data_IF_029473790335
#
_entry.id   IF_029473790335
#
_cell.length_a   1.000
_cell.length_b   1.000
_cell.length_c   1.000
_cell.angle_alpha   90.00
_cell.angle_beta   90.00
_cell.angle_gamma   90.00
#
_symmetry.space_group_name_H-M   'P 1'
#
loop_
_entity.id
_entity.type
_entity.pdbx_description
1 polymer ?
#
# COMPACT_ATOMS: atom_id res chain seq x y z
N UNK A 1 10.17 10.77 -11.58
CA UNK A 1 10.22 9.85 -11.96
C UNK A 1 11.69 8.96 -11.62
N UNK A 2 12.86 9.56 -11.64
CA UNK A 2 13.68 8.47 -10.79
C UNK A 2 13.44 8.02 -9.39
N UNK A 3 12.82 9.55 -8.63
CA UNK A 3 12.73 9.62 -7.93
C UNK A 3 11.79 8.99 -7.01
N UNK A 4 10.82 7.88 -7.88
CA UNK A 4 9.53 7.80 -7.57
C UNK A 4 10.71 5.81 -7.53
N UNK A 5 10.87 5.62 -8.61
CA UNK A 5 11.70 4.24 -8.63
C UNK A 5 13.05 4.02 -7.58
N UNK A 6 13.61 5.51 -7.43
CA UNK A 6 14.53 5.26 -5.97
C UNK A 6 13.84 4.96 -4.89
N UNK A 7 12.83 5.40 -4.41
CA UNK A 7 11.67 5.27 -3.48
C UNK A 7 11.45 3.83 -3.59
N UNK A 8 10.86 3.37 -4.34
CA UNK A 8 10.53 1.98 -4.71
C UNK A 8 11.26 1.31 -4.18
N UNK A 9 12.44 1.33 -5.08
CA UNK A 9 13.65 0.25 -4.24
C UNK A 9 14.20 0.53 -2.59
N UNK A 10 13.95 1.38 -2.46
CA UNK A 10 14.52 1.30 -0.72
C UNK A 10 13.19 0.79 0.08
N UNK A 11 11.64 0.78 -0.41
CA UNK A 11 10.96 0.35 0.64
C UNK A 11 10.83 -1.42 0.20
N UNK A 12 11.15 -1.69 -1.13
CA UNK A 12 11.50 -3.32 -1.38
C UNK A 12 12.57 -3.89 -0.82
N UNK A 13 13.43 -3.16 -0.56
CA UNK A 13 14.91 -3.58 0.46
C UNK A 13 14.37 -3.49 2.03
N UNK A 14 13.36 -2.78 2.44
CA UNK A 14 12.61 -2.55 3.56
C UNK A 14 11.86 -4.13 4.08
N UNK A 15 10.82 -4.54 2.99
CA UNK A 15 9.70 -5.48 2.45
C UNK A 15 11.20 -6.53 2.50
N UNK A 16 11.92 -6.56 2.37
CA UNK A 16 12.30 -7.99 1.93
C UNK A 16 13.37 -8.55 3.18
N UNK A 17 13.51 -6.98 3.41
CA UNK A 17 14.68 -7.53 5.03
C UNK A 17 13.61 -7.56 6.37
N UNK A 18 12.32 -7.74 6.47
CA UNK A 18 11.76 -8.00 7.38
C UNK A 18 11.79 -7.64 8.56
N UNK A 19 12.70 -6.52 8.87
CA UNK A 19 13.04 -5.70 10.09
C UNK A 19 14.32 -4.78 9.70
N UNK A 20 14.74 -4.29 10.87
CA UNK A 20 15.26 -2.37 10.25
C UNK A 20 16.07 -2.83 9.46
N UNK A 21 16.73 -1.99 8.92
CA UNK A 21 17.91 -1.73 7.94
C UNK A 21 18.70 -0.40 7.95
N UNK A 22 19.93 -0.55 8.37
CA UNK A 22 20.86 0.78 8.28
C UNK A 22 21.08 1.34 6.83
N UNK A 23 21.14 2.32 7.29
CA UNK A 23 21.34 3.69 5.90
C UNK A 23 21.75 2.75 5.20
N UNK A 24 23.39 2.64 5.47
CA UNK A 24 24.83 2.39 4.86
C UNK A 24 24.28 0.66 3.63
N UNK A 25 23.41 0.06 4.40
CA UNK A 25 23.12 -1.10 3.71
C UNK A 25 21.77 -0.76 2.96
N UNK A 26 21.05 0.35 3.66
CA UNK A 26 20.15 0.85 2.24
C UNK A 26 20.63 1.49 1.19
N UNK A 27 21.35 2.34 1.53
CA UNK A 27 22.04 3.20 0.05
C UNK A 27 22.78 2.10 -0.80
N UNK A 28 23.46 0.76 -0.45
CA UNK A 28 24.16 -0.05 -1.01
C UNK A 28 23.44 -0.46 -2.09
N UNK A 29 22.34 -1.25 -1.31
CA UNK A 29 21.37 -2.28 -2.12
C UNK A 29 20.54 -1.38 -2.97
N UNK A 30 20.01 -0.39 -2.89
CA UNK A 30 19.47 0.50 -3.53
C UNK A 30 20.26 1.18 -5.00
N UNK A 31 21.97 0.89 -5.01
CA UNK A 31 22.36 1.37 -5.51
C UNK A 31 22.54 2.88 -5.42
N UNK A 32 22.06 3.66 -4.76
CA UNK A 32 22.54 4.60 -4.29
C UNK A 32 23.19 5.42 -3.35
N UNK A 33 23.73 6.69 -3.60
CA UNK A 33 24.56 7.27 -3.04
C UNK A 33 24.19 7.64 -1.43
N UNK A 34 24.60 7.67 0.12
CA UNK A 34 24.26 7.54 0.97
C UNK A 34 23.41 8.82 1.43
N UNK A 35 23.67 10.04 0.60
CA UNK A 35 23.22 11.39 1.00
C UNK A 35 22.00 11.34 0.28
N UNK A 36 21.80 10.58 -0.90
CA UNK A 36 20.29 11.26 -1.95
C UNK A 36 19.42 10.09 -1.01
N UNK A 37 19.98 8.59 -0.37
CA UNK A 37 19.09 7.85 0.15
C UNK A 37 18.68 8.12 1.52
N UNK A 38 19.61 9.14 1.71
CA UNK A 38 19.20 9.44 3.58
C UNK A 38 17.99 10.30 3.30
N UNK A 39 18.41 11.74 2.28
CA UNK A 39 17.13 12.61 1.62
C UNK A 39 15.78 12.11 1.14
N UNK A 40 15.61 10.71 0.83
CA UNK A 40 14.34 10.75 0.16
C UNK A 40 13.63 9.55 1.43
N UNK A 41 14.78 8.92 2.49
CA UNK A 41 14.15 8.36 3.63
C UNK A 41 13.88 9.09 4.31
N UNK A 42 14.26 10.21 4.70
CA UNK A 42 13.90 11.39 5.44
C UNK A 42 12.25 11.87 5.29
N UNK A 43 12.55 11.95 3.67
CA UNK A 43 10.57 12.17 3.01
C UNK A 43 9.74 11.82 3.61
N UNK A 44 10.22 10.03 3.51
CA UNK A 44 9.46 9.08 3.56
C UNK A 44 9.00 8.75 5.14
N UNK A 45 10.15 9.35 6.09
CA UNK A 45 9.83 9.23 7.20
C UNK A 45 8.46 10.51 7.33
N UNK A 46 8.63 11.77 7.30
CA UNK A 46 8.01 12.20 7.52
C UNK A 46 6.57 11.79 6.87
N UNK A 47 6.20 11.57 5.72
CA UNK A 47 4.71 10.86 5.25
C UNK A 47 4.45 9.95 5.73
N UNK A 48 5.02 8.90 7.18
CA UNK A 48 4.68 8.05 7.73
C UNK A 48 5.12 6.47 6.85
N UNK A 49 5.84 6.73 5.84
CA UNK A 49 5.97 5.33 4.75
C UNK A 49 7.35 4.41 5.50
N UNK A 50 7.85 5.47 6.10
CA UNK A 50 9.13 4.76 6.94
C UNK A 50 9.35 5.20 8.28
N UNK A 51 10.02 4.64 9.07
CA UNK A 51 9.81 4.46 10.38
C UNK A 51 11.22 4.58 10.75
N UNK A 52 12.02 5.53 11.90
CA UNK A 52 13.35 5.72 12.12
C UNK A 52 13.20 5.03 13.19
N UNK A 53 13.98 4.12 13.48
CA UNK A 53 13.98 3.36 14.79
C UNK A 53 14.86 3.84 15.67
N UNK A 54 16.77 3.64 15.31
CA UNK A 54 17.49 4.25 16.11
C UNK A 54 18.68 5.37 14.62
N UNK A 55 19.26 6.18 15.26
CA UNK A 55 19.97 6.59 14.34
C UNK A 55 20.55 5.89 13.43
N UNK A 56 20.21 6.14 11.87
CA UNK A 56 20.65 5.37 11.25
C UNK A 56 20.05 3.69 10.87
N UNK A 57 19.07 3.80 11.29
CA UNK A 57 18.15 2.50 11.08
C UNK A 57 16.64 2.63 11.08
N UNK A 58 16.16 1.93 9.41
CA UNK A 58 14.38 1.85 9.33
C UNK A 58 13.96 1.10 9.10
N UNK A 59 12.48 1.10 9.27
CA UNK A 59 11.65 0.10 8.87
C UNK A 59 10.41 0.53 7.86
N UNK A 60 9.15 -0.47 7.47
CA UNK A 60 8.44 0.31 6.98
C UNK A 60 7.44 0.72 7.82
N UNK A 61 6.94 1.84 7.62
CA UNK A 61 5.76 2.42 8.33
C UNK A 61 4.73 2.50 8.00
N UNK A 62 4.06 2.86 9.17
CA UNK A 62 2.59 2.45 9.81
C UNK A 62 1.42 3.24 8.64
N UNK A 63 2.00 4.47 7.96
CA UNK A 63 0.85 4.66 7.39
C UNK A 63 0.85 4.02 5.75
N UNK A 64 1.48 2.84 5.66
CA UNK A 64 1.97 1.36 4.49
C UNK A 64 0.47 0.69 5.11
N UNK A 65 0.18 -0.06 6.20
CA UNK A 65 -0.77 -0.01 6.64
C UNK A 65 -1.94 -0.10 6.70
N UNK A 66 -2.27 1.20 6.88
CA UNK A 66 -3.31 1.85 6.92
C UNK A 66 -3.78 1.95 5.36
N UNK A 67 -2.71 2.56 4.53
CA UNK A 67 -3.58 2.16 2.76
C UNK A 67 -3.64 0.63 2.51
N UNK A 68 -2.79 0.01 3.21
CA UNK A 68 -3.24 -1.57 2.89
C UNK A 68 -4.41 -1.93 3.30
N UNK A 69 -4.50 -1.32 4.77
CA UNK A 69 -6.23 -2.11 5.40
C UNK A 69 -7.46 -1.56 4.18
N UNK A 70 -7.15 -0.47 3.64
CA UNK A 70 -8.20 0.56 2.87
C UNK A 70 -8.63 -0.70 1.59
N UNK A 71 -7.37 -0.99 1.35
CA UNK A 71 -7.12 -1.88 -0.21
C UNK A 71 -7.66 -3.35 0.16
N UNK A 72 -7.22 -3.66 1.48
CA UNK A 72 -7.86 -5.31 2.04
C UNK A 72 -9.51 -5.30 2.36
N UNK A 73 -10.56 -3.97 2.90
CA UNK A 73 -11.28 -4.10 3.31
C UNK A 73 -12.36 -3.91 1.66
N UNK A 74 -11.55 -3.13 0.42
CA UNK A 74 -12.57 -3.30 -0.80
C UNK A 74 -12.12 -4.82 -1.42
N UNK A 75 -11.24 -6.00 -0.92
CA UNK A 75 -11.05 -6.89 -1.70
C UNK A 75 -12.06 -7.96 -0.83
N UNK A 76 -12.09 -7.97 0.47
CA UNK A 76 -12.94 -8.66 1.57
C UNK A 76 -14.35 -8.22 1.40
N UNK A 77 -14.72 -7.18 1.13
CA UNK A 77 -16.43 -6.67 0.65
C UNK A 77 -16.88 -7.34 -0.46
N UNK A 78 -15.72 -7.25 -1.60
CA UNK A 78 -15.97 -8.31 -3.05
C UNK A 78 -16.04 -9.52 -2.69
N UNK A 79 -15.65 -10.10 -2.14
CA UNK A 79 -15.06 -11.08 -2.16
C UNK A 79 -16.70 -12.12 -1.69
N UNK A 80 -16.86 -11.28 -0.45
CA UNK A 80 -17.89 -11.59 0.73
C UNK A 80 -19.41 -11.50 -0.26
N UNK A 81 -19.07 -10.34 -1.23
CA UNK A 81 -20.92 -9.76 -2.11
C UNK A 81 -20.71 -10.50 -3.13
N UNK A 82 -19.46 -11.66 -3.48
CA UNK A 82 -19.70 -11.49 -5.38
C UNK A 82 -20.74 -13.00 -5.58
N UNK A 83 -20.79 -13.90 -4.36
CA UNK A 83 -21.59 -14.99 -4.65
C UNK A 83 -23.04 -14.31 -4.43
N UNK A 84 -23.31 -13.73 -3.54
CA UNK A 84 -24.43 -12.86 -3.36
C UNK A 84 -25.36 -12.36 -4.27
N UNK A 85 -23.96 -11.40 -5.32
CA UNK A 85 -24.69 -10.71 -6.59
C UNK A 85 -25.18 -12.03 -7.84
N UNK A 86 -23.90 -12.64 -7.68
CA UNK A 86 -24.28 -13.91 -8.72
C UNK A 86 -25.47 -14.27 -8.69
N UNK A 87 -26.22 -14.68 -7.68
CA UNK A 87 -27.45 -14.94 -7.05
C UNK A 87 -28.52 -13.83 -7.77
N UNK A 88 -28.44 -12.78 -7.18
CA UNK A 88 -29.70 -12.11 -7.40
C UNK A 88 -29.53 -11.76 -8.92
N UNK A 89 -28.38 -12.09 -9.76
CA UNK A 89 -27.96 -12.10 -11.37
C UNK A 89 -28.57 -12.49 -11.91
N UNK A 90 -28.31 -13.77 -11.66
CA UNK A 90 -28.78 -15.23 -12.06
C UNK A 90 -30.35 -15.27 -11.94
N UNK A 91 -31.13 -14.65 -10.91
CA UNK A 91 -32.44 -15.07 -10.68
C UNK A 91 -33.53 -13.79 -11.06
N UNK A 92 -32.87 -12.45 -11.29
CA UNK A 92 -33.35 -11.17 -12.00
C UNK A 92 -33.38 -11.31 -13.34
N UNK A 93 -31.96 -11.83 -13.79
CA UNK A 93 -31.09 -11.10 -15.21
C UNK A 93 -30.91 -9.85 -15.56
N UNK A 94 -30.56 -9.42 -14.29
CA UNK A 94 -30.14 -7.58 -14.54
C UNK A 94 -28.88 -7.32 -13.83
N UNK A 95 -28.00 -6.99 -13.89
CA UNK A 95 -27.09 -6.49 -13.42
C UNK A 95 -27.17 -5.80 -12.40
N UNK A 96 -25.70 -6.28 -11.65
CA UNK A 96 -25.85 -6.19 -10.18
C UNK A 96 -24.81 -5.42 -9.76
N UNK A 97 -24.83 -4.46 -9.23
CA UNK A 97 -23.76 -3.74 -8.49
C UNK A 97 -23.66 -3.38 -7.04
N UNK A 98 -21.99 -3.48 -6.47
CA UNK A 98 -21.55 -3.15 -5.73
C UNK A 98 -21.17 -2.37 -5.03
N UNK A 99 -21.56 -1.54 -4.41
CA UNK A 99 -20.59 0.04 -4.04
C UNK A 99 -20.75 0.21 -2.20
N UNK A 100 -19.78 0.96 -2.10
CA UNK A 100 -19.35 0.47 -0.35
C UNK A 100 -19.84 2.43 -0.29
N UNK A 101 -20.23 2.81 1.05
CA UNK A 101 -20.56 4.27 0.94
C UNK A 101 -19.25 4.61 2.32
N UNK A 102 -18.34 5.34 1.57
CA UNK A 102 -17.32 5.72 2.74
C UNK A 102 -17.33 7.46 2.85
N UNK A 103 -17.80 8.09 4.27
CA UNK A 103 -17.68 8.92 4.12
C UNK A 103 -19.00 9.74 3.96
N UNK A 104 -18.73 10.31 2.99
CA UNK A 104 -20.56 10.68 2.26
C UNK A 104 -20.23 10.32 0.43
N UNK A 105 -19.30 9.87 0.51
CA UNK A 105 -19.25 9.18 -1.02
C UNK A 105 -19.34 7.56 -1.34
N UNK A 106 -20.10 7.22 -2.58
CA UNK A 106 -20.37 5.90 -2.43
C UNK A 106 -19.07 5.66 -3.83
N UNK A 107 -18.47 4.43 -3.19
CA UNK A 107 -17.46 3.88 -3.80
C UNK A 107 -17.67 2.75 -4.88
N UNK A 108 -17.85 2.44 -5.79
CA UNK A 108 -17.71 1.27 -7.11
C UNK A 108 -17.15 0.83 -6.58
N UNK A 109 -16.80 -0.46 -6.12
CA UNK A 109 -16.04 -1.53 -5.78
C UNK A 109 -16.38 -2.74 -7.30
N UNK A 110 -18.01 -3.53 -7.14
CA UNK A 110 -17.69 -4.72 -8.75
C UNK A 110 -19.40 -4.39 -9.39
N UNK A 111 -19.30 -5.13 -10.47
CA UNK A 111 -20.92 -5.37 -10.88
C UNK A 111 -20.71 -6.15 -12.02
N UNK A 112 -21.88 -7.16 -11.63
CA UNK A 112 -21.92 -8.46 -12.16
C UNK A 112 -22.66 -7.95 -13.45
N UNK A 113 -23.28 -8.72 -14.90
CA UNK A 113 -23.24 -8.21 -16.56
C UNK A 113 -24.13 -9.39 -16.85
#
# INVERSE_FOLDING_TARGET
>A
IQVIERMMKLLDVLAESGDAVSLKVLAASAGLHPSTAHRILSALVRDRMVERIDPGSYRLGMRLLELGNLVKQRISVREHALPFMRELHDATGEAVNLSVRRDDEMVYIERTS
#
